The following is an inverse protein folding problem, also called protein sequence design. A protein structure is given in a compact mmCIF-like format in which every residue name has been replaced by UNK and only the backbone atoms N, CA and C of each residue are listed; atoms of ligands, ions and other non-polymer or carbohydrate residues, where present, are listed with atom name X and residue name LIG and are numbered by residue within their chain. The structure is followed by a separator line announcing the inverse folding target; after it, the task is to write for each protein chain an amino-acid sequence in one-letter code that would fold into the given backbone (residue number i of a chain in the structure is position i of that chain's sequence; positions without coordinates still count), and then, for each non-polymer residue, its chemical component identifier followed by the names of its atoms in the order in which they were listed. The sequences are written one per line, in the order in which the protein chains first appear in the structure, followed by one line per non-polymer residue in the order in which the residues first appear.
data_IF_657316315648
#
_entry.id   IF_657316315648
#
_cell.length_a   1.000
_cell.length_b   1.000
_cell.length_c   1.000
_cell.angle_alpha   90.00
_cell.angle_beta   90.00
_cell.angle_gamma   90.00
#
_symmetry.space_group_name_H-M   'P 1'
#
loop_
_entity.id
_entity.type
_entity.pdbx_description
1 polymer ?
#
# COMPACT_ATOMS: atom_id res chain seq x y z
N UNK A 1 -5.36 4.06 14.90
CA UNK A 1 -6.73 3.79 14.37
C UNK A 1 -7.84 4.96 14.76
N UNK A 2 -7.70 6.20 15.82
CA UNK A 2 -9.07 7.39 15.95
C UNK A 2 -8.26 8.24 14.36
N UNK A 3 -7.97 8.45 13.71
CA UNK A 3 -7.29 9.19 12.48
C UNK A 3 -8.28 8.77 11.07
N UNK A 4 -8.22 7.87 10.77
CA UNK A 4 -8.83 7.05 9.93
C UNK A 4 -10.37 7.64 9.20
N UNK A 5 -11.21 7.52 10.17
CA UNK A 5 -12.57 7.94 9.92
C UNK A 5 -13.77 8.44 11.38
N UNK A 6 -13.71 9.32 11.20
CA UNK A 6 -14.53 10.11 12.61
C UNK A 6 -16.30 10.03 12.23
N UNK A 7 -16.99 8.94 11.35
CA UNK A 7 -17.72 8.04 11.38
C UNK A 7 -17.43 6.63 12.15
N UNK A 8 -16.18 5.87 12.95
CA UNK A 8 -16.47 5.20 13.37
C UNK A 8 -16.81 5.11 14.39
N UNK A 9 -17.03 5.84 15.41
CA UNK A 9 -18.09 5.76 16.41
C UNK A 9 -19.87 5.63 16.40
N UNK A 10 -20.18 4.87 14.85
CA UNK A 10 -20.99 4.87 14.64
C UNK A 10 -21.22 3.20 14.33
N UNK A 11 -19.99 2.86 13.99
CA UNK A 11 -20.33 1.47 13.22
C UNK A 11 -19.59 0.66 14.12
N UNK A 12 -19.92 -0.53 13.83
CA UNK A 12 -19.50 -1.41 14.73
C UNK A 12 -17.82 -2.55 14.53
N UNK A 13 -17.35 -2.13 15.28
CA UNK A 13 -16.02 -3.03 14.65
C UNK A 13 -15.69 -4.09 14.24
N UNK A 14 -16.17 -5.15 14.51
CA UNK A 14 -16.20 -6.30 14.17
C UNK A 14 -16.68 -6.77 12.30
N UNK A 15 -17.87 -5.65 12.11
CA UNK A 15 -18.57 -5.58 10.89
C UNK A 15 -17.28 -4.93 10.25
N UNK A 16 -16.14 -3.86 10.26
CA UNK A 16 -15.81 -3.22 9.74
C UNK A 16 -14.63 -4.21 9.41
N UNK A 17 -13.66 -5.10 10.50
CA UNK A 17 -12.56 -6.39 10.22
C UNK A 17 -13.49 -7.05 9.33
N UNK A 18 -14.45 -7.55 9.08
CA UNK A 18 -15.03 -8.67 8.17
C UNK A 18 -14.74 -8.10 6.86
N UNK A 19 -15.58 -6.06 6.66
CA UNK A 19 -15.27 -5.67 5.40
C UNK A 19 -13.85 -5.62 4.64
N UNK A 20 -12.96 -5.38 5.70
CA UNK A 20 -11.76 -5.34 5.46
C UNK A 20 -10.74 -6.52 4.74
N UNK A 21 -11.19 -7.73 5.46
CA UNK A 21 -10.73 -8.79 5.21
C UNK A 21 -11.53 -9.59 3.75
N UNK A 22 -13.09 -9.03 3.50
CA UNK A 22 -13.30 -9.38 2.22
C UNK A 22 -12.94 -8.73 1.09
N UNK A 23 -12.38 -6.93 1.43
CA UNK A 23 -11.63 -6.19 0.51
C UNK A 23 -10.64 -7.06 0.43
N UNK A 24 -9.68 -7.48 1.21
CA UNK A 24 -8.26 -7.59 0.78
C UNK A 24 -8.78 -9.04 0.12
N UNK A 25 -9.46 -10.43 0.64
CA UNK A 25 -9.41 -11.11 -0.50
C UNK A 25 -9.96 -11.28 -1.61
N UNK A 26 -10.77 -9.97 -1.42
CA UNK A 26 -10.93 -9.81 -3.48
C UNK A 26 -10.19 -9.54 -3.72
N UNK A 27 -9.32 -8.55 -3.13
CA UNK A 27 -7.71 -7.68 -3.95
C UNK A 27 -6.81 -8.78 -4.33
N UNK A 28 -6.97 -9.76 -3.53
CA UNK A 28 -5.79 -11.04 -3.72
C UNK A 28 -6.16 -11.85 -4.34
N UNK A 29 -7.59 -11.91 -5.27
CA UNK A 29 -8.08 -13.04 -5.84
C UNK A 29 -7.86 -12.40 -7.43
N UNK A 30 -8.65 -11.08 -7.71
CA UNK A 30 -8.83 -10.55 -8.42
C UNK A 30 -7.52 -9.99 -9.44
N UNK A 31 -6.20 -9.34 -8.94
CA UNK A 31 -5.50 -8.77 -9.69
C UNK A 31 -4.52 -8.47 -9.24
N UNK A 32 -3.55 -8.55 -9.14
CA UNK A 32 -1.99 -9.58 -8.18
C UNK A 32 -1.12 -9.54 -9.35
N UNK A 33 -1.46 -9.91 -10.59
CA UNK A 33 -0.39 -9.59 -11.83
C UNK A 33 -0.86 -8.12 -12.24
N UNK A 34 -0.58 -7.32 -12.11
CA UNK A 34 -0.25 -5.83 -12.99
C UNK A 34 1.10 -5.91 -13.35
N UNK A 35 1.70 -5.76 -15.11
CA UNK A 35 2.78 -5.70 -15.48
C UNK A 35 3.35 -4.59 -14.91
N UNK A 36 2.86 -3.55 -13.89
CA UNK A 36 3.48 -2.69 -13.66
C UNK A 36 3.24 -2.32 -12.21
N UNK A 37 4.43 -1.71 -12.04
CA UNK A 37 4.97 -1.59 -10.89
C UNK A 37 4.28 0.02 -9.76
N UNK A 38 3.83 0.32 -10.77
CA UNK A 38 3.31 1.91 -9.98
C UNK A 38 2.23 2.19 -8.95
N UNK A 39 2.21 2.73 -8.34
CA UNK A 39 1.06 3.09 -7.39
C UNK A 39 -0.30 3.54 -7.31
N UNK A 40 -0.65 3.95 -8.92
CA UNK A 40 -2.24 4.50 -9.67
C UNK A 40 -2.69 3.02 -9.96
N UNK A 41 -2.36 2.40 -10.20
CA UNK A 41 -2.98 0.60 -10.69
C UNK A 41 -2.15 0.27 -10.76
N UNK A 42 -0.78 0.02 -10.45
CA UNK A 42 0.13 -1.29 -10.53
C UNK A 42 0.08 -2.09 -9.35
N UNK A 43 0.95 -3.17 -9.09
CA UNK A 43 0.98 -3.71 -8.12
C UNK A 43 1.68 -3.52 -6.90
N UNK A 44 2.07 -2.62 -6.81
CA UNK A 44 2.86 -1.65 -5.52
C UNK A 44 1.28 -1.67 -4.36
N UNK A 45 0.37 -0.52 -5.25
CA UNK A 45 -0.81 -0.54 -4.85
C UNK A 45 -1.41 -0.96 -3.91
N UNK A 46 -1.58 -2.68 -4.16
CA UNK A 46 -2.17 -3.48 -4.04
C UNK A 46 -1.43 -3.89 -2.40
N UNK A 47 -0.33 -4.11 -2.65
CA UNK A 47 0.59 -4.35 -1.09
C UNK A 47 0.79 -3.25 -0.35
N UNK A 48 0.34 -2.13 -0.87
CA UNK A 48 0.68 -0.61 0.36
C UNK A 48 -0.48 -0.37 0.82
N UNK A 49 -2.14 -0.95 0.15
CA UNK A 49 -3.10 -1.41 0.82
C UNK A 49 -3.20 -2.36 2.00
N UNK A 50 -2.57 -3.83 1.46
CA UNK A 50 -2.70 -4.44 2.06
C UNK A 50 -1.64 -4.49 3.53
N UNK A 51 -0.45 -3.65 3.52
CA UNK A 51 0.13 -3.32 4.44
C UNK A 51 -0.42 -2.82 5.74
N UNK A 52 -1.82 -1.43 4.86
CA UNK A 52 -2.19 -1.13 5.83
C UNK A 52 -3.82 -1.49 6.51
N UNK A 53 -3.56 -2.55 5.61
CA UNK A 53 -5.11 -3.42 6.50
C UNK A 53 -4.48 -4.76 7.56
N UNK A 54 -3.65 -5.35 7.33
CA UNK A 54 -2.53 -5.65 8.63
C UNK A 54 -2.42 -4.76 9.62
N UNK A 55 -2.73 -3.75 9.73
CA UNK A 55 -2.51 -3.01 11.21
C UNK A 55 -4.04 -3.21 11.74
N UNK A 56 -4.75 -3.67 10.95
CA UNK A 56 -6.60 -3.21 11.72
C UNK A 56 -6.95 -5.33 11.71
N UNK A 57 -6.28 -5.80 10.93
CA UNK A 57 -6.52 -6.95 10.10
C UNK A 57 -5.44 -8.49 10.00
N UNK A 58 -5.52 -9.35 10.99
CA UNK A 58 -4.53 -10.34 11.25
C UNK A 58 -4.49 -11.34 10.28
N UNK A 59 -2.98 -11.81 9.55
CA UNK A 59 -3.85 -13.17 9.22
C UNK A 59 -3.04 -13.37 7.42
N UNK A 60 -2.14 -12.25 7.37
CA UNK A 60 -1.96 -11.80 5.86
C UNK A 60 -0.37 -11.69 5.37
N UNK A 61 0.31 -11.96 6.72
CA UNK A 61 1.79 -11.81 6.95
C UNK A 61 2.40 -12.35 5.27
N UNK A 62 1.46 -14.01 5.22
CA UNK A 62 2.36 -14.90 4.72
C UNK A 62 2.10 -14.47 2.96
N UNK A 63 1.16 -13.82 2.95
CA UNK A 63 0.50 -13.35 1.47
C UNK A 63 0.95 -11.71 0.81
N UNK A 64 1.85 -11.36 2.50
CA UNK A 64 2.60 -10.17 1.86
C UNK A 64 3.75 -10.47 1.43
N UNK A 65 4.22 -11.07 2.10
CA UNK A 65 5.97 -11.58 2.10
C UNK A 65 5.78 -12.20 0.55
N UNK A 66 5.03 -13.46 0.19
CA UNK A 66 4.67 -13.91 -1.09
C UNK A 66 4.70 -13.06 -2.25
N UNK A 67 3.71 -12.02 -2.17
CA UNK A 67 3.37 -11.13 -3.18
C UNK A 67 4.75 -9.89 -3.08
N UNK A 68 5.29 -9.72 -1.82
CA UNK A 68 6.37 -8.76 -2.26
C UNK A 68 7.70 -9.29 -2.73
N UNK A 69 7.66 -10.82 -2.45
CA UNK A 69 8.90 -11.51 -3.38
C UNK A 69 8.82 -11.49 -5.17
N UNK A 70 7.51 -11.79 -5.35
CA UNK A 70 7.12 -11.81 -6.57
C UNK A 70 7.40 -9.93 -7.37
N UNK A 71 7.28 -9.29 -6.60
CA UNK A 71 8.17 -8.04 -7.06
C UNK A 71 9.08 -7.67 -7.36
N UNK A 72 9.67 -8.05 -6.40
CA UNK A 72 11.93 -8.33 -6.60
C UNK A 72 11.69 -9.33 -7.69
N UNK A 73 11.20 -10.64 -7.66
CA UNK A 73 11.17 -10.96 -9.05
C UNK A 73 11.00 -10.64 -10.48
N UNK A 74 9.82 -10.01 -10.46
CA UNK A 74 9.49 -9.24 -11.78
C UNK A 74 10.17 -8.19 -11.97
N UNK A 75 11.08 -7.54 -10.94
CA UNK A 75 12.08 -6.30 -11.01
C UNK A 75 12.98 -6.47 -11.30
N UNK A 76 13.54 -7.71 -10.76
CA UNK A 76 14.95 -8.66 -11.58
C UNK A 76 14.91 -8.90 -12.91
N UNK A 77 13.50 -9.38 -13.42
CA UNK A 77 13.30 -9.82 -14.54
C UNK A 77 12.95 -9.44 -15.51
N UNK A 78 12.23 -8.09 -15.45
CA UNK A 78 12.30 -6.51 -16.54
C UNK A 78 12.51 -5.43 -16.23
N UNK A 79 13.11 -5.25 -15.07
CA UNK A 79 13.47 -3.62 -14.97
C UNK A 79 12.40 -3.17 -14.34
N UNK A 80 11.95 -1.84 -14.31
CA UNK A 80 11.37 -1.08 -13.56
C UNK A 80 10.05 -0.38 -14.50
N UNK A 81 9.26 -1.38 -14.23
CA UNK A 81 8.19 -1.18 -15.18
C UNK A 81 7.02 -0.19 -14.32
N UNK A 82 7.02 1.30 -15.21
CA UNK A 82 5.89 2.27 -14.99
C UNK A 82 5.03 2.20 -15.41
N UNK A 83 4.04 2.97 -14.97
CA UNK A 83 2.43 2.66 -15.06
C UNK A 83 1.50 3.46 -16.09
N UNK A 84 2.98 4.13 -17.11
CA UNK A 84 2.47 4.29 -18.74
C UNK A 84 2.39 3.46 -19.98
N UNK A 85 1.57 4.30 -20.99
CA UNK A 85 1.50 3.11 -21.74
C UNK A 85 2.15 2.43 -22.52
N UNK A 86 3.76 2.84 -22.40
CA UNK A 86 4.92 2.47 -22.96
C UNK A 86 6.02 1.45 -21.88
N UNK A 87 5.65 1.47 -21.14
CA UNK A 87 6.22 1.15 -19.96
C UNK A 87 7.41 1.92 -19.34
N UNK A 88 7.34 2.93 -20.23
CA UNK A 88 8.83 3.88 -19.95
C UNK A 88 9.19 4.36 -18.49
N UNK A 89 10.57 4.30 -18.01
CA UNK A 89 10.52 5.09 -16.64
C UNK A 89 10.46 6.15 -16.56
N UNK A 90 10.05 6.75 -15.73
CA UNK A 90 9.39 8.16 -15.70
C UNK A 90 9.47 8.82 -13.79
N UNK A 91 10.07 9.57 -13.56
CA UNK A 91 9.97 10.03 -12.08
C UNK A 91 8.88 10.19 -11.64
N UNK A 92 7.84 9.84 -12.29
CA UNK A 92 6.42 10.28 -11.30
C UNK A 92 6.27 9.66 -10.01
N UNK A 93 5.34 9.88 -9.01
CA UNK A 93 4.66 9.47 -7.83
C UNK A 93 3.86 8.42 -8.16
N UNK A 94 2.96 9.09 -8.87
CA UNK A 94 1.90 7.37 -9.07
C UNK A 94 1.71 6.66 -10.18
N UNK A 95 2.53 7.16 -11.11
CA UNK A 95 2.91 6.14 -12.43
C UNK A 95 4.31 5.83 -12.47
N UNK A 96 5.34 6.30 -11.47
CA UNK A 96 6.79 6.37 -12.59
C UNK A 96 7.40 5.93 -10.41
N UNK A 97 9.03 5.61 -11.17
CA UNK A 97 10.22 5.36 -10.04
C UNK A 97 9.64 5.88 -8.79
N UNK A 98 10.02 7.15 -8.43
CA UNK A 98 9.49 7.72 -6.96
C UNK A 98 8.67 6.73 -6.59
N UNK A 99 7.28 6.40 -6.70
CA UNK A 99 6.34 5.91 -6.74
C UNK A 99 6.80 4.09 -5.71
N UNK A 100 7.36 4.05 -7.16
CA UNK A 100 8.45 2.97 -6.68
C UNK A 100 9.22 2.36 -5.51
N UNK A 101 10.43 3.61 -5.38
CA UNK A 101 11.22 3.67 -4.57
C UNK A 101 10.53 3.55 -3.49
N UNK A 102 9.08 4.58 -3.27
CA UNK A 102 8.74 5.27 -2.33
C UNK A 102 8.04 3.73 -1.33
N UNK A 103 7.20 2.93 -2.18
CA UNK A 103 6.64 1.64 -1.74
C UNK A 103 7.37 0.91 -1.42
N UNK A 104 8.65 0.45 -1.60
CA UNK A 104 9.80 -0.44 -1.55
C UNK A 104 10.46 -0.04 0.03
N UNK A 105 10.49 1.07 0.12
CA UNK A 105 11.17 2.02 1.23
C UNK A 105 10.29 1.77 2.69
N UNK A 106 8.98 1.70 1.86
CA UNK A 106 8.03 1.55 2.91
C UNK A 106 7.45 0.18 3.46
N UNK A 107 8.17 -0.49 2.52
CA UNK A 107 7.76 -2.27 2.72
C UNK A 107 8.83 -2.52 3.79
N UNK A 108 10.50 -1.77 3.89
CA UNK A 108 11.63 -2.25 4.17
C UNK A 108 11.32 -1.66 6.06
N UNK A 109 10.47 -0.35 6.00
CA UNK A 109 10.30 0.62 6.72
C UNK A 109 8.60 0.80 7.12
N UNK A 110 7.98 0.31 7.90
CA UNK A 110 6.44 0.08 7.65
C UNK A 110 6.26 1.84 8.15
N UNK A 111 7.13 2.04 9.29
CA UNK A 111 7.08 3.76 9.84
C UNK A 111 6.71 4.64 8.92
N UNK A 112 6.82 4.45 7.56
CA UNK A 112 7.02 5.42 6.57
C UNK A 112 5.22 5.76 6.11
N UNK A 113 4.53 6.53 6.15
CA UNK A 113 3.22 7.05 5.99
C UNK A 113 2.63 6.01 4.74
N UNK A 114 1.56 6.08 4.53
CA UNK A 114 0.78 5.75 3.21
C UNK A 114 0.71 6.86 3.00
N UNK A 115 1.03 7.28 1.41
CA UNK A 115 0.51 8.38 0.52
C UNK A 115 -0.60 8.23 -0.09
N UNK A 116 -1.01 6.56 0.06
CA UNK A 116 -2.39 6.11 -0.44
C UNK A 116 -3.61 6.36 0.46
N UNK A 117 -3.03 6.53 1.43
CA UNK A 117 -4.11 6.28 2.85
C UNK A 117 -4.01 7.74 3.02
N UNK A 118 -3.40 8.60 2.41
CA UNK A 118 -3.30 10.09 2.81
C UNK A 118 -2.60 10.75 4.34
N UNK A 119 -1.92 9.34 4.41
CA UNK A 119 -1.37 10.07 6.01
C UNK A 119 -0.18 10.69 6.01
N UNK A 120 -0.01 11.04 7.37
CA UNK A 120 1.23 12.40 7.63
C UNK A 120 2.14 11.26 8.57
N UNK A 121 3.23 12.01 8.54
CA UNK A 121 4.50 11.52 9.61
C UNK A 121 3.47 11.95 10.96
N UNK A 122 3.75 11.09 11.80
CA UNK A 122 3.43 11.63 13.20
C UNK A 122 4.60 12.45 13.76
N UNK A 123 5.00 13.43 13.66
CA UNK A 123 6.22 14.03 14.02
C UNK A 123 5.89 14.39 15.64
N UNK A 124 6.44 14.18 16.16
CA UNK A 124 6.17 14.51 17.56
C UNK A 124 6.14 15.91 18.18
N UNK A 125 4.50 16.04 17.82
CA UNK A 125 4.20 17.46 18.47
C UNK A 125 4.13 17.84 19.78
N UNK A 126 5.47 18.09 19.70
CA UNK A 126 5.76 19.05 21.30
C UNK A 126 5.36 20.03 21.06
N UNK A 127 4.52 20.10 22.33
CA UNK A 127 3.06 21.58 21.76
C UNK A 127 3.94 22.85 21.99
N UNK A 128 4.06 23.34 20.67
CA UNK A 128 4.40 24.55 20.66
C UNK A 128 2.74 25.74 20.34
N UNK A 129 1.81 25.88 20.92
CA UNK A 129 0.78 26.73 20.75
C UNK A 129 1.46 28.13 20.12
N UNK A 130 0.44 28.33 18.87
CA UNK A 130 0.61 30.02 19.01
C UNK A 130 -0.82 30.50 19.44
#
# INVERSE_FOLDING_TARGET
MKRLYPFLKYINEDFIKEEIRTAVQTTLKQELFSDNHSLCHGYLRNLDFLLKAMEVVDGFQKDFNYFVSNVFKSIKEHGWICGTPSNIEIPGLMTGLSGIGYNLLRFAYPDIPSVLGLEFFESERKGEGF
#
